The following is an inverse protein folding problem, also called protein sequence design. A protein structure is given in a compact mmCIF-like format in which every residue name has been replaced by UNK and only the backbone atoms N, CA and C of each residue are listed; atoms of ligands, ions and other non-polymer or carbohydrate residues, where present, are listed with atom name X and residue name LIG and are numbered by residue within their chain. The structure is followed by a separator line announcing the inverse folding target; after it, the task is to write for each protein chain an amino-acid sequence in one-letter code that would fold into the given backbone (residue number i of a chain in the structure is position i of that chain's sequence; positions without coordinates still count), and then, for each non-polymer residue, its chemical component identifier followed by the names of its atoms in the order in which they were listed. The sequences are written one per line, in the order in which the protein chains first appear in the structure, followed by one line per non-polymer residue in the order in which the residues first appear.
data_IF_368346217420
#
_entry.id   IF_368346217420
#
_cell.length_a   1.000
_cell.length_b   1.000
_cell.length_c   1.000
_cell.angle_alpha   90.00
_cell.angle_beta   90.00
_cell.angle_gamma   90.00
#
_symmetry.space_group_name_H-M   'P 1'
#
loop_
_entity.id
_entity.type
_entity.pdbx_description
1 polymer ?
#
# COMPACT_ATOMS: atom_id res chain seq x y z
N UNK A 1 -10.80 -10.46 -25.79
CA UNK A 1 -12.18 -10.14 -25.37
C UNK A 1 -12.63 -10.00 -24.18
N UNK A 2 -12.92 -8.97 -23.78
CA UNK A 2 -13.33 -8.04 -22.32
C UNK A 2 -13.87 -9.44 -20.83
N UNK A 3 -14.74 -10.46 -21.95
CA UNK A 3 -15.70 -11.32 -21.08
C UNK A 3 -14.92 -12.02 -20.12
N UNK A 4 -13.46 -12.22 -20.55
CA UNK A 4 -12.04 -13.80 -20.07
C UNK A 4 -11.93 -12.77 -18.95
N UNK A 5 -11.79 -11.49 -19.04
CA UNK A 5 -10.86 -10.59 -17.79
C UNK A 5 -12.75 -10.77 -16.74
N UNK A 6 -13.55 -10.60 -17.04
CA UNK A 6 -14.58 -10.72 -16.34
C UNK A 6 -14.72 -11.84 -15.69
N UNK A 7 -14.32 -13.31 -16.03
CA UNK A 7 -14.41 -14.35 -15.67
C UNK A 7 -13.24 -14.38 -15.13
N UNK A 8 -12.35 -14.18 -14.98
CA UNK A 8 -11.33 -14.76 -13.86
C UNK A 8 -11.60 -13.74 -12.81
N UNK A 9 -11.72 -12.65 -12.62
CA UNK A 9 -12.48 -11.93 -11.28
C UNK A 9 -13.59 -12.54 -10.67
N UNK A 10 -14.15 -13.00 -10.88
CA UNK A 10 -15.32 -13.81 -10.64
C UNK A 10 -14.99 -15.37 -9.23
N UNK A 11 -13.46 -15.77 -10.01
CA UNK A 11 -13.35 -16.88 -9.51
C UNK A 11 -12.45 -16.71 -8.15
N UNK A 12 -12.04 -15.44 -7.20
CA UNK A 12 -10.69 -15.00 -6.79
C UNK A 12 -11.65 -14.92 -5.65
N UNK A 13 -13.11 -13.92 -5.87
CA UNK A 13 -13.92 -13.40 -4.29
C UNK A 13 -14.16 -14.68 -3.56
N UNK A 14 -14.69 -15.79 -4.22
CA UNK A 14 -15.01 -16.46 -3.28
C UNK A 14 -13.87 -17.38 -2.22
N UNK A 15 -12.74 -17.48 -2.56
CA UNK A 15 -11.61 -18.14 -1.74
C UNK A 15 -10.92 -17.12 -0.52
N UNK A 16 -12.01 -15.99 -0.07
CA UNK A 16 -11.01 -15.43 0.80
C UNK A 16 -12.52 -15.03 1.79
N UNK A 17 -13.71 -15.80 1.43
CA UNK A 17 -14.78 -15.49 2.27
C UNK A 17 -15.18 -16.70 2.69
N UNK A 18 -14.30 -17.76 2.97
CA UNK A 18 -14.48 -18.76 4.33
C UNK A 18 -14.35 -17.92 5.95
N UNK A 19 -15.85 -17.04 6.27
CA UNK A 19 -15.34 -16.84 7.67
C UNK A 19 -15.91 -17.79 8.86
N UNK A 20 -14.87 -17.82 9.82
CA UNK A 20 -14.53 -18.70 10.99
C UNK A 20 -15.97 -17.80 11.77
N UNK A 21 -16.89 -19.07 12.12
CA UNK A 21 -17.95 -19.00 12.68
C UNK A 21 -17.16 -19.36 14.02
N UNK A 22 -17.90 -18.29 15.44
CA UNK A 22 -18.05 -18.37 16.57
C UNK A 22 -19.27 -17.89 17.26
N UNK A 23 -19.25 -18.34 18.69
CA UNK A 23 -20.83 -18.26 18.68
C UNK A 23 -21.88 -17.56 19.06
N UNK A 24 -23.24 -17.09 19.39
CA UNK A 24 -24.07 -16.37 19.93
C UNK A 24 -24.11 -16.68 21.59
N UNK A 25 -24.41 -15.38 21.87
CA UNK A 25 -25.35 -15.16 23.13
C UNK A 25 -25.36 -14.08 23.66
N UNK A 26 -26.81 -13.11 22.99
CA UNK A 26 -27.99 -13.34 24.22
C UNK A 26 -28.28 -12.00 25.23
N UNK A 27 -29.46 -11.26 24.79
CA UNK A 27 -30.48 -10.72 25.66
C UNK A 27 -29.53 -9.10 25.77
N UNK A 28 -30.92 -7.92 25.51
CA UNK A 28 -31.58 -6.83 25.97
C UNK A 28 -32.31 -7.12 26.80
N UNK A 29 -32.95 -6.37 27.10
CA UNK A 29 -33.22 -4.65 27.33
C UNK A 29 -33.35 -3.63 28.51
N UNK A 30 -33.43 -2.53 28.60
CA UNK A 30 -34.23 -1.51 29.11
C UNK A 30 -33.49 -0.18 29.42
N UNK A 31 -34.24 1.03 29.03
CA UNK A 31 -33.75 2.23 29.22
C UNK A 31 -35.26 2.31 29.56
N UNK A 32 -35.10 4.07 30.82
CA UNK A 32 -34.47 5.39 30.75
C UNK A 32 -34.77 5.88 32.15
N UNK A 33 -34.01 7.59 31.59
CA UNK A 33 -33.82 8.63 32.25
C UNK A 33 -33.59 9.54 33.51
N UNK A 34 -32.39 10.54 33.84
CA UNK A 34 -33.18 11.98 34.26
C UNK A 34 -31.52 12.47 34.68
N UNK A 35 -31.26 13.63 34.66
CA UNK A 35 -30.75 14.33 35.43
C UNK A 35 -31.23 14.77 36.55
N UNK A 36 -30.51 15.99 37.23
CA UNK A 36 -29.33 16.64 37.56
C UNK A 36 -28.39 17.01 38.31
N UNK A 37 -27.59 17.30 38.81
CA UNK A 37 -27.08 18.20 39.59
C UNK A 37 -26.01 17.91 40.37
N UNK A 38 -25.00 19.04 40.45
CA UNK A 38 -23.92 19.95 41.57
C UNK A 38 -22.91 19.13 41.96
N UNK A 39 -21.44 19.91 41.94
CA UNK A 39 -20.59 20.24 42.71
C UNK A 39 -19.14 19.02 42.83
N UNK A 40 -18.19 19.78 43.16
CA UNK A 40 -16.99 19.44 43.71
C UNK A 40 -16.56 18.30 44.57
N UNK A 41 -15.28 17.71 44.53
CA UNK A 41 -14.22 17.70 44.89
C UNK A 41 -12.90 17.26 44.33
N UNK A 42 -11.89 17.19 44.66
CA UNK A 42 -10.40 16.91 43.48
C UNK A 42 -10.06 15.76 44.31
N UNK A 43 -9.22 14.90 43.30
CA UNK A 43 -8.21 14.25 43.77
C UNK A 43 -7.09 13.84 43.14
N UNK A 44 -6.09 14.53 42.97
CA UNK A 44 -4.73 14.37 42.64
C UNK A 44 -4.51 12.59 42.30
N UNK A 45 -4.59 12.17 41.25
CA UNK A 45 -3.87 10.80 40.51
C UNK A 45 -2.43 11.11 39.40
N UNK A 46 -1.55 10.88 39.93
CA UNK A 46 -0.25 10.98 38.71
C UNK A 46 -0.69 10.28 37.68
N UNK A 47 -1.20 10.35 36.52
CA UNK A 47 -0.97 10.22 35.30
C UNK A 47 0.79 9.73 35.25
N UNK A 48 0.96 8.36 35.07
CA UNK A 48 2.29 8.52 34.44
C UNK A 48 2.63 8.78 32.93
N UNK A 49 3.46 9.95 32.84
CA UNK A 49 4.06 10.91 31.70
C UNK A 49 4.26 9.32 30.88
N UNK A 50 3.78 9.07 29.79
CA UNK A 50 4.71 8.07 28.79
C UNK A 50 5.11 8.95 27.68
N UNK A 51 6.16 9.35 27.95
CA UNK A 51 7.20 10.36 26.91
C UNK A 51 7.20 8.96 25.32
N UNK A 52 6.51 10.42 24.61
CA UNK A 52 6.61 9.54 23.32
C UNK A 52 8.22 9.24 22.62
N UNK A 53 8.67 8.24 22.62
CA UNK A 53 10.11 8.12 21.92
C UNK A 53 9.97 9.07 20.92
N UNK A 54 11.45 9.68 20.76
CA UNK A 54 11.16 10.48 19.76
C UNK A 54 11.70 10.03 18.25
N UNK A 55 10.57 10.14 17.45
CA UNK A 55 10.65 10.12 16.27
C UNK A 55 12.00 10.04 15.37
N UNK A 56 12.69 9.29 14.70
CA UNK A 56 13.82 9.92 14.06
C UNK A 56 13.73 11.24 13.15
N UNK A 57 14.75 12.14 13.63
CA UNK A 57 14.39 13.24 12.73
C UNK A 57 14.71 13.96 11.31
N UNK A 58 14.65 12.34 10.55
CA UNK A 58 14.53 12.21 9.21
C UNK A 58 13.14 11.63 8.35
N UNK A 59 12.67 11.84 9.32
CA UNK A 59 10.85 11.77 8.57
C UNK A 59 10.03 13.06 8.56
N UNK A 60 10.61 14.03 8.69
CA UNK A 60 10.20 15.40 8.76
C UNK A 60 9.82 16.34 7.39
N UNK A 61 10.26 15.78 6.16
CA UNK A 61 9.19 16.15 5.33
C UNK A 61 8.19 16.50 4.68
N UNK A 62 7.71 17.80 5.30
CA UNK A 62 6.07 18.63 4.97
C UNK A 62 5.72 17.49 4.16
N UNK A 63 6.82 17.32 2.52
CA UNK A 63 6.07 16.86 1.39
C UNK A 63 5.43 14.99 1.67
N UNK A 64 6.24 14.60 2.74
CA UNK A 64 5.37 12.94 2.81
C UNK A 64 4.21 13.33 3.68
N UNK A 65 4.01 14.08 4.67
CA UNK A 65 3.05 14.11 5.15
C UNK A 65 1.73 14.95 4.21
N UNK A 66 1.76 15.42 2.73
CA UNK A 66 0.66 16.19 2.04
C UNK A 66 0.07 14.48 1.41
N UNK A 67 0.98 13.77 1.37
CA UNK A 67 0.15 12.68 0.25
C UNK A 67 -0.65 11.76 1.20
N UNK A 68 -1.96 10.94 0.93
CA UNK A 68 -2.20 9.70 1.36
C UNK A 68 -1.35 8.64 1.56
N UNK A 69 -0.62 8.33 0.57
CA UNK A 69 0.12 7.33 0.27
C UNK A 69 1.77 7.67 0.33
N UNK A 70 2.69 7.21 1.05
CA UNK A 70 3.81 7.10 0.89
C UNK A 70 4.33 6.28 -0.59
N UNK A 71 3.55 5.16 -0.71
CA UNK A 71 4.24 4.32 -1.76
C UNK A 71 2.60 3.60 -2.45
N UNK A 72 2.72 3.57 -4.03
CA UNK A 72 1.92 2.68 -4.74
C UNK A 72 2.40 1.51 -5.51
N UNK A 73 2.11 0.56 -5.06
CA UNK A 73 2.81 -1.04 -5.10
C UNK A 73 1.75 -1.31 -6.96
N UNK A 74 2.31 -1.27 -7.67
CA UNK A 74 1.93 -1.72 -8.62
C UNK A 74 2.37 -3.46 -9.00
N UNK A 75 1.42 -4.10 -9.17
CA UNK A 75 1.76 -5.68 -9.55
C UNK A 75 0.79 -6.27 -10.63
N UNK A 76 1.17 -7.41 -11.13
CA UNK A 76 0.15 -8.45 -11.21
C UNK A 76 -0.85 -8.78 -10.43
N UNK A 77 -2.11 -9.19 -11.05
CA UNK A 77 -2.69 -10.00 -10.03
C UNK A 77 -2.34 -11.38 -9.20
N UNK A 78 -1.20 -11.84 -10.24
CA UNK A 78 -0.81 -13.25 -10.30
C UNK A 78 0.14 -12.95 -9.13
N UNK A 79 0.95 -11.61 -9.29
CA UNK A 79 1.85 -11.34 -8.18
C UNK A 79 1.47 -10.83 -6.71
N UNK A 80 0.16 -10.78 -6.28
CA UNK A 80 -0.22 -10.38 -5.30
C UNK A 80 0.51 -10.19 -3.61
N UNK A 81 0.71 -11.98 -3.59
CA UNK A 81 1.57 -12.34 -2.59
C UNK A 81 2.24 -11.64 -2.31
N UNK A 82 3.92 -11.60 -2.83
CA UNK A 82 4.71 -10.56 -3.03
C UNK A 82 4.11 -9.44 -2.95
N UNK A 83 3.35 -8.75 -3.28
CA UNK A 83 3.48 -7.29 -3.10
C UNK A 83 2.29 -7.07 -1.69
N UNK A 84 2.20 -8.05 -1.19
CA UNK A 84 1.39 -7.85 0.30
C UNK A 84 3.20 -8.21 1.15
N UNK A 85 3.10 -8.94 0.63
CA UNK A 85 4.93 -8.88 1.59
C UNK A 85 5.87 -7.78 1.49
N UNK A 86 6.39 -6.95 0.42
CA UNK A 86 6.43 -5.78 0.31
C UNK A 86 5.65 -4.86 1.37
N UNK A 87 4.51 -4.76 0.75
CA UNK A 87 3.81 -4.03 1.47
C UNK A 87 3.48 -3.95 3.47
N UNK A 88 3.45 -5.44 3.70
CA UNK A 88 3.15 -5.32 4.78
C UNK A 88 4.98 -5.39 5.83
N UNK A 89 5.93 -5.58 4.88
CA UNK A 89 7.35 -5.24 5.64
C UNK A 89 7.80 -3.61 5.89
N UNK A 90 6.84 -3.24 4.55
CA UNK A 90 6.92 -1.00 4.92
C UNK A 90 5.88 -0.68 5.90
N UNK A 91 4.90 -0.88 5.92
CA UNK A 91 3.75 -1.10 7.03
C UNK A 91 4.31 -1.30 8.35
N UNK A 92 4.99 -2.43 8.76
CA UNK A 92 5.67 -1.98 9.95
C UNK A 92 5.74 -1.35 10.72
N UNK A 93 5.56 -1.04 11.85
CA UNK A 93 5.95 0.35 13.02
C UNK A 93 7.31 0.80 12.78
N UNK A 94 8.49 0.10 12.61
CA UNK A 94 10.09 0.08 12.04
C UNK A 94 10.31 1.04 11.05
N UNK A 95 9.51 0.53 10.18
CA UNK A 95 9.43 1.42 8.69
C UNK A 95 8.57 2.45 8.49
N UNK A 96 7.29 2.79 8.95
CA UNK A 96 5.86 3.34 9.00
C UNK A 96 5.28 3.74 7.83
N UNK A 97 5.59 3.42 7.36
CA UNK A 97 5.27 3.87 5.18
C UNK A 97 3.92 3.11 5.10
N UNK A 98 3.22 3.74 4.51
CA UNK A 98 1.53 3.92 4.11
C UNK A 98 1.76 3.70 2.23
N UNK A 99 1.27 1.98 2.25
CA UNK A 99 1.40 1.43 1.17
C UNK A 99 -0.18 1.72 0.56
N UNK A 100 -0.40 1.63 -1.08
CA UNK A 100 -1.59 1.66 -1.64
C UNK A 100 -0.99 0.35 -2.09
N UNK A 101 -2.33 -0.76 -2.63
CA UNK A 101 -2.58 -1.70 -3.25
C UNK A 101 -3.91 -1.71 -3.63
N UNK A 102 -4.22 -1.91 -4.88
CA UNK A 102 -5.22 -2.04 -5.51
C UNK A 102 -6.23 -2.64 -4.81
N UNK A 103 -6.24 -3.68 -4.37
CA UNK A 103 -6.78 -4.94 -4.31
C UNK A 103 -7.58 -4.56 -2.68
N UNK A 104 -6.57 -3.96 -2.05
CA UNK A 104 -7.08 -3.15 -0.75
C UNK A 104 -8.12 -2.00 -0.67
N UNK A 105 -7.18 -1.38 -1.25
CA UNK A 105 -7.15 0.33 -1.55
C UNK A 105 -8.42 0.67 -2.25
N UNK A 106 -8.16 0.54 -3.04
CA UNK A 106 -9.52 0.89 -4.34
C UNK A 106 -10.76 0.90 -4.01
N UNK A 107 -11.37 1.88 -4.31
CA UNK A 107 -13.13 2.19 -4.44
C UNK A 107 -14.06 1.20 -4.88
N UNK A 108 -14.61 0.50 -4.69
CA UNK A 108 -15.75 -0.51 -4.65
C UNK A 108 -16.57 0.33 -5.52
N UNK A 109 -16.72 -0.85 -6.38
CA UNK A 109 -17.65 0.12 -8.17
C UNK A 109 -17.36 1.27 -9.00
N UNK A 110 -15.63 1.56 -8.57
CA UNK A 110 -15.29 2.90 -9.09
C UNK A 110 -14.53 2.57 -10.49
N UNK A 111 -14.45 3.21 -11.23
CA UNK A 111 -13.71 2.93 -12.65
C UNK A 111 -12.17 2.53 -12.85
N UNK A 112 -12.12 1.59 -12.22
CA UNK A 112 -10.72 0.94 -12.32
C UNK A 112 -9.42 2.09 -13.22
N UNK A 113 -9.50 2.71 -14.02
CA UNK A 113 -8.42 3.95 -14.73
C UNK A 113 -8.54 4.87 -13.75
N UNK A 114 -9.59 5.33 -13.12
CA UNK A 114 -9.53 7.02 -12.17
C UNK A 114 -8.95 6.15 -10.98
N UNK A 115 -9.52 4.93 -9.92
CA UNK A 115 -8.73 4.70 -9.00
C UNK A 115 -7.43 4.79 -9.27
N UNK A 116 -6.69 4.00 -10.57
CA UNK A 116 -5.18 4.14 -10.80
C UNK A 116 -4.84 5.17 -11.29
N UNK A 117 -4.69 6.42 -11.51
CA UNK A 117 -4.68 7.53 -12.06
C UNK A 117 -4.87 8.17 -10.09
N UNK A 118 -5.26 8.49 -10.08
CA UNK A 118 -5.67 8.70 -8.82
C UNK A 118 -4.61 8.02 -7.24
N UNK A 119 -4.86 6.68 -7.27
CA UNK A 119 -3.42 6.32 -6.73
C UNK A 119 -2.07 6.32 -6.70
N UNK A 120 -1.92 6.92 -8.10
CA UNK A 120 -0.66 7.77 -8.92
C UNK A 120 -0.36 9.04 -8.28
N UNK A 121 -1.54 9.97 -8.20
CA UNK A 121 -1.53 11.26 -8.11
C UNK A 121 -1.50 11.27 -6.28
N UNK A 122 -2.10 10.28 -5.96
CA UNK A 122 -2.13 10.46 -4.52
C UNK A 122 -0.90 9.87 -3.49
N UNK A 123 -0.07 9.11 -4.25
CA UNK A 123 1.33 8.56 -3.85
C UNK A 123 2.60 9.29 -4.08
N UNK A 124 3.51 9.31 -2.64
CA UNK A 124 4.65 9.86 -3.19
C UNK A 124 5.70 9.38 -3.55
N UNK A 125 5.69 7.57 -3.74
CA UNK A 125 6.58 7.15 -4.66
C UNK A 125 5.84 6.15 -5.57
N UNK A 126 6.77 5.41 -6.32
CA UNK A 126 5.47 4.31 -6.82
C UNK A 126 7.06 3.25 -7.06
N UNK A 127 6.55 2.08 -6.48
CA UNK A 127 7.06 0.72 -6.82
C UNK A 127 6.28 -0.18 -7.92
N UNK A 128 7.27 -0.43 -9.18
CA UNK A 128 6.59 -1.44 -9.85
C UNK A 128 6.81 -2.21 -9.83
N UNK A 129 6.46 -3.74 -9.38
CA UNK A 129 7.06 -5.15 -9.05
C UNK A 129 6.92 -5.52 -10.42
N UNK A 130 7.59 -6.02 -11.45
CA UNK A 130 8.19 -6.22 -12.76
C UNK A 130 8.25 -7.76 -12.43
N UNK A 131 7.80 -8.70 -13.07
CA UNK A 131 7.56 -10.17 -13.44
C UNK A 131 7.44 -10.43 -15.06
N UNK A 132 7.35 -10.99 -15.55
CA UNK A 132 6.61 -11.59 -16.49
C UNK A 132 5.28 -11.89 -16.62
N UNK A 133 4.58 -11.78 -15.61
CA UNK A 133 3.11 -11.76 -15.13
C UNK A 133 2.61 -10.10 -15.06
N UNK A 134 3.65 -9.25 -15.09
CA UNK A 134 3.66 -8.01 -15.25
C UNK A 134 3.45 -7.35 -16.78
N UNK A 135 4.52 -8.10 -17.25
CA UNK A 135 4.14 -7.43 -18.87
C UNK A 135 3.41 -7.90 -19.42
N UNK A 136 2.80 -9.00 -18.91
CA UNK A 136 1.63 -9.54 -19.95
C UNK A 136 0.20 -8.63 -19.46
N UNK A 137 0.02 -8.15 -18.49
CA UNK A 137 -1.04 -7.40 -17.92
C UNK A 137 -1.32 -5.76 -18.31
N UNK A 138 -2.20 -5.36 -19.19
CA UNK A 138 -2.53 -4.91 -19.70
C UNK A 138 -2.80 -3.19 -18.55
N UNK A 139 -3.35 -3.76 -17.34
CA UNK A 139 -3.40 -2.70 -16.31
C UNK A 139 -2.41 -2.24 -15.56
N UNK A 140 -1.11 -3.30 -15.63
CA UNK A 140 0.16 -3.07 -15.38
C UNK A 140 1.40 -2.39 -16.35
N UNK A 141 0.89 -2.59 -17.83
CA UNK A 141 1.53 -1.56 -18.40
C UNK A 141 1.02 -0.43 -18.73
N UNK A 142 -0.10 -0.28 -18.37
CA UNK A 142 -0.68 1.42 -18.27
C UNK A 142 -0.38 1.59 -17.05
N UNK A 143 -0.56 1.63 -16.03
CA UNK A 143 0.23 1.71 -14.91
C UNK A 143 1.64 2.20 -15.27
N UNK A 144 2.52 1.60 -15.68
CA UNK A 144 3.71 1.59 -15.74
C UNK A 144 3.80 3.02 -16.32
N UNK A 145 3.17 3.03 -17.94
CA UNK A 145 2.87 4.52 -18.66
C UNK A 145 2.56 5.69 -17.88
N UNK A 146 1.80 5.26 -16.82
CA UNK A 146 0.91 6.56 -16.60
C UNK A 146 2.15 7.16 -15.52
N UNK A 147 2.60 6.42 -14.17
CA UNK A 147 3.57 6.69 -13.72
C UNK A 147 4.93 7.52 -14.34
N UNK A 148 5.38 6.82 -15.58
CA UNK A 148 6.55 7.52 -16.43
C UNK A 148 5.51 8.71 -17.00
N UNK A 149 4.30 9.06 -17.33
CA UNK A 149 3.92 10.31 -17.60
C UNK A 149 3.60 11.79 -16.67
N UNK A 150 3.70 10.99 -15.29
CA UNK A 150 3.26 11.63 -14.24
C UNK A 150 4.90 12.55 -13.29
N UNK A 151 5.64 11.35 -13.68
CA UNK A 151 7.17 11.65 -13.09
C UNK A 151 7.99 11.40 -14.35
N UNK A 152 8.26 11.84 -15.04
CA UNK A 152 9.40 11.30 -16.08
C UNK A 152 10.51 11.82 -15.68
N UNK A 153 11.64 11.19 -15.68
CA UNK A 153 13.43 10.57 -15.07
C UNK A 153 13.11 11.33 -13.39
N UNK A 154 11.88 11.08 -12.64
CA UNK A 154 11.63 11.38 -11.07
C UNK A 154 12.19 10.15 -10.43
N UNK A 155 13.06 10.62 -9.10
CA UNK A 155 13.50 9.61 -8.13
C UNK A 155 12.18 9.05 -7.60
N UNK A 156 10.96 9.04 -7.90
CA UNK A 156 9.94 7.98 -7.44
C UNK A 156 9.43 7.24 -7.84
N UNK A 157 9.83 6.71 -8.79
CA UNK A 157 9.54 5.28 -9.74
C UNK A 157 10.40 4.26 -9.28
N UNK A 158 10.15 3.15 -8.73
CA UNK A 158 11.42 2.39 -7.80
C UNK A 158 11.10 1.08 -8.46
N UNK A 159 11.78 0.30 -9.99
CA UNK A 159 11.67 -0.59 -10.24
C UNK A 159 12.18 -1.56 -9.69
N UNK A 160 10.96 -2.49 -9.46
CA UNK A 160 11.66 -4.04 -8.67
C UNK A 160 11.55 -5.10 -9.66
N UNK A 161 12.46 -5.90 -9.58
CA UNK A 161 12.84 -6.74 -10.64
C UNK A 161 12.14 -8.35 -9.90
N UNK A 162 11.43 -9.49 -10.37
CA UNK A 162 11.41 -10.71 -9.64
C UNK A 162 11.08 -11.83 -10.74
N UNK A 163 12.37 -12.22 -11.09
CA UNK A 163 12.42 -13.72 -11.78
C UNK A 163 12.27 -13.09 -13.76
N UNK A 164 13.06 -12.08 -13.76
CA UNK A 164 13.09 -11.71 -15.10
C UNK A 164 14.61 -11.61 -15.45
N UNK A 165 14.40 -11.92 -17.15
CA UNK A 165 15.64 -11.67 -17.86
C UNK A 165 15.74 -10.18 -18.43
N UNK A 166 17.33 -9.94 -18.17
CA UNK A 166 17.41 -8.44 -17.98
C UNK A 166 17.12 -8.27 -19.63
N UNK A 167 16.93 -8.92 -20.72
CA UNK A 167 16.37 -8.54 -22.26
C UNK A 167 14.86 -8.34 -22.41
N UNK A 168 13.59 -8.93 -21.14
CA UNK A 168 12.79 -8.43 -21.62
C UNK A 168 12.39 -7.12 -20.41
N UNK A 169 13.48 -6.72 -19.78
CA UNK A 169 13.53 -5.71 -19.13
C UNK A 169 12.65 -4.18 -19.61
N UNK A 170 11.63 -3.56 -19.62
CA UNK A 170 10.95 -2.72 -20.25
C UNK A 170 12.04 -1.41 -20.31
N UNK A 171 12.19 -1.06 -22.19
CA UNK A 171 13.21 -0.07 -22.40
C UNK A 171 12.96 1.13 -21.70
N UNK A 172 11.57 1.94 -21.64
CA UNK A 172 10.98 3.10 -20.89
C UNK A 172 12.11 3.46 -19.55
N UNK A 173 11.90 2.07 -19.05
CA UNK A 173 12.36 2.03 -17.45
C UNK A 173 14.42 1.44 -17.15
N UNK A 174 14.81 1.55 -18.36
CA UNK A 174 16.37 1.33 -18.37
C UNK A 174 17.07 2.44 -18.17
N UNK A 175 16.28 3.33 -17.86
CA UNK A 175 17.00 4.52 -16.85
C UNK A 175 17.00 5.15 -15.77
N UNK A 176 16.24 3.88 -15.21
CA UNK A 176 16.27 3.85 -13.79
C UNK A 176 16.88 2.57 -13.16
N UNK A 177 17.30 2.74 -11.73
CA UNK A 177 18.22 1.26 -11.44
C UNK A 177 17.15 0.54 -10.42
N UNK A 178 16.66 -0.63 -10.95
CA UNK A 178 15.76 -1.86 -10.49
C UNK A 178 16.69 -2.20 -9.46
N UNK A 179 16.10 -2.64 -8.36
CA UNK A 179 16.11 -3.52 -7.42
C UNK A 179 15.43 -5.02 -7.45
N UNK A 180 16.42 -5.97 -7.51
CA UNK A 180 15.80 -7.65 -7.87
C UNK A 180 16.09 -8.11 -6.48
N UNK A 181 14.76 -8.86 -6.65
CA UNK A 181 14.25 -9.02 -5.38
C UNK A 181 14.67 -10.90 -5.28
N UNK A 182 14.65 -11.38 -6.68
CA UNK A 182 15.16 -12.71 -6.45
C UNK A 182 16.40 -12.82 -5.80
N UNK A 183 17.13 -12.76 -5.29
CA UNK A 183 18.26 -13.27 -4.24
C UNK A 183 18.20 -12.77 -3.24
N UNK A 184 17.32 -11.83 -2.25
CA UNK A 184 17.44 -11.40 -1.52
C UNK A 184 15.68 -10.58 -1.32
N UNK A 185 14.72 -10.47 -1.30
CA UNK A 185 13.66 -10.02 -0.93
C UNK A 185 13.92 -8.92 0.21
N UNK A 186 14.00 -9.70 1.56
CA UNK A 186 14.26 -8.68 2.46
C UNK A 186 15.83 -7.32 2.16
N UNK A 187 16.46 -7.68 1.79
CA UNK A 187 17.01 -6.30 1.49
C UNK A 187 16.44 -5.85 0.31
N UNK A 188 16.12 -6.05 -0.62
CA UNK A 188 14.96 -5.04 -1.82
C UNK A 188 14.43 -4.51 -0.99
N UNK A 189 13.53 -5.06 0.38
CA UNK A 189 12.61 -3.91 0.78
C UNK A 189 13.33 -2.74 1.64
N UNK A 190 13.90 -3.52 2.34
CA UNK A 190 14.87 -1.95 2.59
C UNK A 190 15.61 -1.19 1.88
N UNK A 191 16.22 -1.17 0.71
CA UNK A 191 16.04 -0.81 -0.21
C UNK A 191 15.22 0.11 -0.65
N UNK A 192 13.91 -0.45 -1.27
CA UNK A 192 12.71 0.54 -1.69
C UNK A 192 12.19 1.28 -0.31
N UNK A 193 12.39 0.89 1.31
CA UNK A 193 12.15 1.95 2.34
C UNK A 193 13.17 3.07 2.09
N UNK A 194 14.36 2.73 2.15
CA UNK A 194 15.39 3.62 1.99
C UNK A 194 15.37 4.89 0.51
N UNK A 195 15.07 4.70 -0.36
CA UNK A 195 14.55 5.04 -1.76
C UNK A 195 13.05 5.89 -0.87
N UNK A 196 12.35 5.63 -0.89
CA UNK A 196 11.12 6.36 -0.34
C UNK A 196 11.05 7.71 0.43
N UNK A 197 12.53 7.10 1.54
CA UNK A 197 12.40 8.00 2.22
C UNK A 197 13.91 9.65 1.70
N UNK A 198 14.11 9.30 0.42
CA UNK A 198 15.24 9.70 -0.27
C UNK A 198 14.80 10.52 -1.01
N UNK A 199 13.06 10.49 -1.58
CA UNK A 199 12.50 10.85 -2.26
C UNK A 199 11.91 12.24 -1.68
N UNK A 200 12.32 13.93 -2.94
CA UNK A 200 11.75 14.43 -2.34
C UNK A 200 10.80 15.09 -3.08
#
# INVERSE_FOLDING_TARGET
SPENDVKSMYGWFRRLLVKKESPQSSSSPHVPVRTPSTSVDGASSSVPTSTPNPTPPFLSSMIRWSQTYDLCVCHSPVDIEEAIRLASYLEKPACGLRCYLRQRDASVGGAIPTELCQAVQSSHCWALLITPNFLLDDWCQYMMHQVLSEGPMSNRIIPLVLNLSYSQYPKELRFYYYKDLSKNPERGYTQVYKTVLKCE
#
